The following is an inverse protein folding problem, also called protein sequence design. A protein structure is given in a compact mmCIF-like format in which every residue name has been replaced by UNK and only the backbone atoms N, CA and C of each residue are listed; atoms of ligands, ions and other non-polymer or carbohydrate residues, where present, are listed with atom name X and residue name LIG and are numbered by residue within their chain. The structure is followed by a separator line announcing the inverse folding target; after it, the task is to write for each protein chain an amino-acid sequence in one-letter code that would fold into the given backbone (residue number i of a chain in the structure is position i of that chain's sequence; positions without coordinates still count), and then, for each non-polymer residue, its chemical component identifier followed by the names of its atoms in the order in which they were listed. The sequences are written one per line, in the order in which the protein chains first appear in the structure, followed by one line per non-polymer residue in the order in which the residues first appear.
data_IF_768914645962
#
_entry.id   IF_768914645962
#
_cell.length_a   1.000
_cell.length_b   1.000
_cell.length_c   1.000
_cell.angle_alpha   90.00
_cell.angle_beta   90.00
_cell.angle_gamma   90.00
#
_symmetry.space_group_name_H-M   'P 1'
#
loop_
_entity.id
_entity.type
_entity.pdbx_description
1 polymer ?
#
# COMPACT_ATOMS: atom_id res chain seq x y z
N UNK A 1 -18.70 10.61 16.06
CA UNK A 1 -19.37 9.77 17.59
C UNK A 1 -18.17 8.94 17.16
N UNK A 2 -18.23 8.74 19.19
CA UNK A 2 -17.37 7.18 19.26
C UNK A 2 -18.24 6.59 18.76
N UNK A 3 -17.11 4.89 18.38
CA UNK A 3 -17.97 3.52 18.05
C UNK A 3 -19.20 3.11 19.07
N UNK A 4 -18.67 3.51 20.40
CA UNK A 4 -19.64 2.92 21.59
C UNK A 4 -20.21 3.91 22.05
N UNK A 5 -20.63 5.38 21.76
CA UNK A 5 -21.08 6.60 22.31
C UNK A 5 -20.64 7.13 23.41
N UNK A 6 -19.35 6.29 24.20
CA UNK A 6 -19.17 6.57 25.32
C UNK A 6 -17.49 7.53 25.80
N UNK A 7 -17.65 8.38 25.79
CA UNK A 7 -16.73 9.58 26.19
C UNK A 7 -15.33 9.29 26.78
N UNK A 8 -14.19 9.31 25.73
CA UNK A 8 -13.36 9.10 26.79
C UNK A 8 -12.28 9.88 26.60
N UNK A 9 -11.15 10.58 27.76
CA UNK A 9 -10.52 11.55 28.08
C UNK A 9 -9.02 11.67 26.54
N UNK A 10 -9.29 10.54 25.51
CA UNK A 10 -8.38 10.48 24.39
C UNK A 10 -8.20 11.92 23.47
N UNK A 11 -7.06 12.06 22.98
CA UNK A 11 -6.64 12.95 22.09
C UNK A 11 -6.87 11.80 20.88
N UNK A 12 -7.90 12.31 19.60
CA UNK A 12 -7.35 11.31 18.72
C UNK A 12 -6.63 12.68 17.74
N UNK A 13 -5.68 11.51 16.49
CA UNK A 13 -5.25 12.35 15.07
C UNK A 13 -5.64 12.21 14.34
N UNK A 14 -5.11 12.15 13.30
CA UNK A 14 -4.80 11.06 11.66
C UNK A 14 -4.41 10.22 12.09
N UNK A 15 -4.43 9.10 11.85
CA UNK A 15 -4.38 7.98 11.49
C UNK A 15 -3.26 7.68 10.65
N UNK A 16 -3.13 8.54 9.45
CA UNK A 16 -2.02 8.46 8.55
C UNK A 16 -0.59 9.18 9.43
N UNK A 17 -0.45 9.56 10.15
CA UNK A 17 0.54 10.28 11.05
C UNK A 17 1.18 8.59 12.27
N UNK A 18 0.53 7.92 12.23
CA UNK A 18 0.54 6.54 13.25
C UNK A 18 1.16 5.39 12.47
N UNK A 19 0.22 5.01 11.58
CA UNK A 19 0.22 4.01 10.72
C UNK A 19 -0.77 4.00 9.60
N UNK A 20 0.04 4.55 8.31
CA UNK A 20 -0.73 5.06 7.11
C UNK A 20 -1.34 4.11 6.16
N UNK A 21 -1.02 2.59 6.65
CA UNK A 21 -1.04 1.06 5.52
C UNK A 21 -1.75 0.04 6.09
N UNK A 22 -2.90 0.28 7.35
CA UNK A 22 -2.87 -1.25 8.11
C UNK A 22 -3.84 -2.00 7.25
N UNK A 23 -2.96 -2.75 6.42
CA UNK A 23 -3.63 -3.79 5.62
C UNK A 23 -3.91 -5.36 6.31
N UNK A 24 -3.40 -5.51 7.14
CA UNK A 24 -3.29 -6.45 8.14
C UNK A 24 -5.15 -6.01 8.84
N UNK A 25 -5.41 -5.15 9.50
CA UNK A 25 -6.43 -4.64 9.75
C UNK A 25 -7.83 -5.71 9.96
N UNK A 26 -7.53 -6.28 8.19
CA UNK A 26 -8.81 -7.13 7.39
C UNK A 26 -8.30 -8.41 7.65
N UNK A 27 -7.22 -8.75 9.00
CA UNK A 27 -6.52 -10.65 8.89
C UNK A 27 -7.43 -11.08 9.83
N UNK A 28 -8.38 -11.54 10.09
CA UNK A 28 -9.00 -12.32 11.50
C UNK A 28 -8.23 -13.42 12.34
N UNK A 29 -7.89 -14.64 11.20
CA UNK A 29 -7.32 -15.84 11.28
C UNK A 29 -6.07 -16.30 10.72
N UNK A 30 -5.27 -15.16 10.18
CA UNK A 30 -4.49 -14.98 8.46
C UNK A 30 -5.11 -14.31 7.78
N UNK A 31 -3.89 -14.07 6.85
CA UNK A 31 -4.21 -13.31 5.77
C UNK A 31 -5.17 -13.27 4.93
N UNK A 32 -6.15 -12.32 5.32
CA UNK A 32 -7.26 -11.80 4.33
C UNK A 32 -6.83 -11.81 2.65
N UNK A 33 -6.81 -12.94 2.04
CA UNK A 33 -6.79 -12.34 0.40
C UNK A 33 -8.02 -11.86 -0.29
N UNK A 34 -9.25 -11.51 0.01
CA UNK A 34 -10.13 -10.55 -0.25
C UNK A 34 -10.20 -9.38 0.38
N UNK A 35 -9.14 -8.33 1.01
CA UNK A 35 -8.90 -7.46 0.91
C UNK A 35 -7.52 -7.28 0.15
N UNK A 36 -8.41 -5.86 -0.44
CA UNK A 36 -7.58 -5.14 -1.46
C UNK A 36 -7.19 -3.70 -1.20
N UNK A 37 -5.95 -3.56 -0.84
CA UNK A 37 -5.30 -2.24 -0.54
C UNK A 37 -4.62 -1.32 -1.68
N UNK A 38 -4.49 0.16 -1.74
CA UNK A 38 -4.01 0.95 -2.64
C UNK A 38 -2.88 2.17 -1.62
N UNK A 39 -1.63 2.32 -1.98
CA UNK A 39 -0.74 2.64 -1.48
C UNK A 39 -0.23 3.61 -2.84
N UNK A 40 -0.07 4.94 -2.04
CA UNK A 40 0.99 5.95 -2.95
C UNK A 40 2.29 5.85 -2.77
N UNK A 41 3.47 5.00 -3.97
CA UNK A 41 4.52 5.78 -3.74
C UNK A 41 5.18 6.36 -4.45
N UNK A 42 6.12 7.29 -3.63
CA UNK A 42 7.01 8.28 -4.37
C UNK A 42 7.92 7.38 -4.76
N UNK A 43 8.64 7.73 -6.05
CA UNK A 43 9.70 6.93 -6.35
C UNK A 43 10.80 7.57 -5.94
N UNK A 44 11.70 6.75 -5.64
CA UNK A 44 12.83 6.83 -4.87
C UNK A 44 13.74 8.42 -5.11
N UNK A 45 13.22 9.39 -4.38
CA UNK A 45 14.21 10.98 -4.08
C UNK A 45 15.67 10.63 -3.81
N UNK A 46 16.47 10.49 -4.67
CA UNK A 46 17.91 10.14 -4.35
C UNK A 46 18.38 11.56 -4.09
N UNK A 47 18.94 11.54 -2.40
CA UNK A 47 19.63 12.72 -2.81
C UNK A 47 18.85 14.10 -2.19
N UNK A 48 17.57 14.89 -1.82
CA UNK A 48 17.85 15.89 -1.49
C UNK A 48 18.25 15.65 -0.01
N UNK A 49 19.55 16.39 -0.07
CA UNK A 49 20.09 16.69 1.38
C UNK A 49 19.12 17.58 1.72
N UNK A 50 18.80 17.52 2.98
CA UNK A 50 17.92 18.29 4.18
C UNK A 50 18.88 19.37 4.38
N UNK A 51 18.99 20.34 4.10
CA UNK A 51 19.84 21.55 4.70
C UNK A 51 18.98 21.73 5.76
N UNK A 52 18.67 21.07 7.01
CA UNK A 52 18.29 21.11 8.31
C UNK A 52 18.86 22.14 9.23
N UNK A 53 18.74 23.36 8.24
CA UNK A 53 19.02 24.97 9.25
C UNK A 53 18.56 25.44 10.14
N UNK A 54 18.96 26.09 11.39
CA UNK A 54 17.64 26.91 12.37
C UNK A 54 16.85 27.40 11.97
N UNK A 55 15.53 27.43 12.22
CA UNK A 55 14.46 28.14 11.69
C UNK A 55 13.77 27.18 10.79
N UNK A 56 13.60 25.73 10.70
CA UNK A 56 13.02 25.23 9.48
C UNK A 56 12.57 24.57 10.10
N UNK A 57 11.95 24.52 11.08
CA UNK A 57 10.54 23.17 12.04
C UNK A 57 9.33 22.91 11.12
N UNK A 58 8.74 23.19 9.82
CA UNK A 58 8.12 23.18 8.69
C UNK A 58 8.84 21.84 7.90
N UNK A 59 10.03 22.18 7.29
CA UNK A 59 11.04 21.25 6.92
C UNK A 59 11.78 19.89 8.13
N UNK A 60 11.65 19.87 9.51
CA UNK A 60 11.75 18.96 10.20
C UNK A 60 10.63 18.24 10.20
N UNK A 61 9.28 18.62 10.45
CA UNK A 61 8.20 18.14 10.51
C UNK A 61 7.92 17.24 9.40
N UNK A 62 8.38 17.53 7.79
CA UNK A 62 7.67 16.69 6.76
C UNK A 62 8.90 15.60 6.32
N UNK A 63 9.89 16.04 7.01
CA UNK A 63 11.11 15.16 6.90
C UNK A 63 10.65 13.84 8.09
N UNK A 64 10.34 14.36 9.05
CA UNK A 64 9.89 13.16 9.86
C UNK A 64 8.50 11.94 9.53
N UNK A 65 7.79 13.17 8.70
CA UNK A 65 6.62 12.31 8.25
C UNK A 65 6.99 11.60 7.40
N UNK A 66 7.66 11.51 5.94
CA UNK A 66 8.20 11.08 5.14
C UNK A 66 9.18 9.94 5.64
N UNK A 67 10.13 10.12 6.43
CA UNK A 67 10.54 9.25 7.43
C UNK A 67 9.76 7.44 7.66
N UNK A 68 8.07 7.85 8.45
CA UNK A 68 7.52 7.21 8.83
C UNK A 68 6.67 6.78 7.78
N UNK A 69 6.65 7.56 6.72
CA UNK A 69 6.05 6.61 5.31
C UNK A 69 6.45 5.64 4.71
N UNK A 70 8.32 6.13 4.68
CA UNK A 70 9.32 4.92 4.56
C UNK A 70 9.06 3.52 5.13
N UNK A 71 9.46 3.81 6.36
CA UNK A 71 9.34 2.44 7.10
C UNK A 71 8.31 1.66 6.63
N UNK A 72 7.24 2.14 6.66
CA UNK A 72 5.95 1.58 6.52
C UNK A 72 5.78 1.12 5.30
N UNK A 73 6.31 1.50 4.24
CA UNK A 73 6.49 1.28 2.98
C UNK A 73 7.48 0.21 2.71
N UNK A 74 8.25 -0.05 3.37
CA UNK A 74 9.50 -1.32 3.77
C UNK A 74 8.77 -2.54 4.45
N UNK A 75 8.06 -2.26 5.18
CA UNK A 75 7.81 -3.29 6.20
C UNK A 75 6.57 -3.79 4.80
N UNK A 76 5.57 -3.13 4.13
CA UNK A 76 4.76 -3.89 2.88
C UNK A 76 5.85 -4.81 2.09
N UNK A 77 6.81 -3.86 1.51
CA UNK A 77 7.99 -4.96 0.94
C UNK A 77 8.42 -6.24 1.36
N UNK A 78 8.40 -5.92 2.82
CA UNK A 78 9.03 -7.48 3.20
C UNK A 78 8.20 -8.51 3.16
N UNK A 79 7.01 -8.10 2.84
CA UNK A 79 5.89 -9.15 3.16
C UNK A 79 5.01 -9.73 1.73
N UNK A 80 5.27 -10.77 1.31
CA UNK A 80 4.70 -11.16 -0.33
C UNK A 80 3.38 -11.40 -0.41
N UNK A 81 2.72 -11.56 0.59
CA UNK A 81 1.27 -11.55 0.99
C UNK A 81 0.88 -10.11 0.74
N UNK A 82 1.33 -9.25 1.56
CA UNK A 82 0.71 -7.77 1.47
C UNK A 82 1.12 -7.42 0.32
N UNK A 83 1.71 -7.25 -0.42
CA UNK A 83 1.92 -7.12 -1.60
C UNK A 83 0.99 -7.63 -2.71
N UNK A 84 0.68 -9.19 -2.59
CA UNK A 84 0.02 -8.98 -3.50
C UNK A 84 -1.55 -8.79 -3.65
N UNK A 85 -1.56 -8.35 -2.35
CA UNK A 85 -3.18 -7.25 -2.37
C UNK A 85 -2.84 -6.47 -2.28
N UNK A 86 -1.89 -5.45 -2.50
CA UNK A 86 -1.87 -4.15 -2.61
C UNK A 86 -1.66 -3.81 -4.46
N UNK A 87 -2.41 -2.88 -4.33
CA UNK A 87 -2.19 -1.89 -5.63
C UNK A 87 -1.20 -0.19 -5.33
N UNK A 88 0.22 -0.65 -6.23
CA UNK A 88 0.80 0.36 -5.26
C UNK A 88 0.95 1.49 -7.03
N UNK A 89 0.53 2.73 -6.71
CA UNK A 89 -0.14 3.65 -7.37
C UNK A 89 1.17 5.18 -7.25
N UNK A 90 2.74 4.95 -8.00
CA UNK A 90 3.41 5.97 -8.36
C UNK A 90 2.94 7.41 -8.59
N UNK A 91 3.31 8.05 -7.69
CA UNK A 91 2.88 9.46 -8.21
C UNK A 91 4.02 10.40 -8.24
N UNK A 92 4.90 10.08 -9.02
CA UNK A 92 6.23 10.62 -9.52
C UNK A 92 6.96 11.61 -8.28
N UNK A 93 6.91 12.70 -8.95
CA UNK A 93 7.39 13.67 -8.00
C UNK A 93 6.77 14.71 -7.45
N UNK A 94 5.24 13.93 -7.08
CA UNK A 94 4.41 15.12 -6.41
C UNK A 94 4.62 14.49 -4.56
N UNK A 95 4.15 15.37 -4.16
CA UNK A 95 4.35 14.83 -2.78
C UNK A 95 3.18 14.87 -2.23
N UNK A 96 3.15 13.78 -1.57
CA UNK A 96 2.06 13.44 -0.73
C UNK A 96 1.75 13.93 0.45
N UNK A 97 1.82 15.67 0.82
CA UNK A 97 1.58 16.47 1.75
C UNK A 97 1.70 17.94 1.01
N UNK A 98 1.59 17.69 -0.29
CA UNK A 98 1.28 19.18 -1.20
C UNK A 98 -0.27 19.25 -1.70
N UNK A 99 -0.60 20.30 -0.67
CA UNK A 99 -2.16 20.25 -0.71
C UNK A 99 -2.55 21.72 -2.31
N UNK A 100 -1.04 22.13 -2.61
CA UNK A 100 -1.54 23.19 -3.59
C UNK A 100 -1.48 22.25 -4.90
N UNK A 101 -1.50 20.86 -5.25
CA UNK A 101 -1.53 20.46 -6.80
C UNK A 101 -2.89 21.41 -7.57
N UNK A 102 -1.95 21.44 -9.01
CA UNK A 102 -2.87 22.09 -10.11
C UNK A 102 -4.35 21.17 -10.56
N UNK A 103 -4.95 21.08 -11.63
CA UNK A 103 -5.34 20.52 -12.57
C UNK A 103 -5.09 19.19 -13.05
N UNK A 104 -3.60 20.00 -13.57
CA UNK A 104 -3.08 18.89 -14.19
C UNK A 104 -2.40 17.50 -13.46
N UNK A 105 -1.35 17.93 -12.43
CA UNK A 105 -1.87 16.73 -11.38
C UNK A 105 -2.58 16.20 -11.10
N UNK A 106 -3.56 16.37 -10.36
CA UNK A 106 -4.99 16.00 -9.85
C UNK A 106 -4.93 14.82 -10.94
N UNK A 107 -5.16 15.35 -12.47
CA UNK A 107 -5.64 14.49 -13.81
C UNK A 107 -4.57 13.31 -14.32
N UNK A 108 -3.60 13.84 -13.79
CA UNK A 108 -2.32 12.62 -14.26
C UNK A 108 -2.88 12.16 -13.05
N UNK A 109 -2.41 12.24 -11.46
CA UNK A 109 -2.61 11.12 -10.14
C UNK A 109 -3.57 10.30 -10.65
N UNK A 110 -5.26 10.49 -11.35
CA UNK A 110 -6.61 9.50 -11.25
C UNK A 110 -6.36 8.55 -12.29
N UNK A 111 -5.38 9.37 -13.67
CA UNK A 111 -4.65 8.51 -14.44
C UNK A 111 -3.77 7.22 -13.96
N UNK A 112 -2.91 7.54 -13.31
CA UNK A 112 -1.82 7.10 -12.56
C UNK A 112 -2.30 5.77 -11.47
N UNK A 113 -3.80 6.29 -11.12
CA UNK A 113 -3.97 5.49 -9.95
C UNK A 113 -4.84 4.20 -11.13
N UNK A 114 -5.64 5.01 -11.95
CA UNK A 114 -6.10 3.70 -13.07
C UNK A 114 -5.65 2.65 -13.51
N UNK A 115 -4.18 3.15 -14.48
CA UNK A 115 -3.48 2.31 -15.36
C UNK A 115 -2.82 1.19 -14.00
N UNK A 116 -2.10 2.10 -12.78
CA UNK A 116 -1.64 0.82 -11.86
C UNK A 116 -3.04 -0.12 -11.26
N UNK A 117 -4.39 0.22 -11.25
CA UNK A 117 -5.06 -0.81 -10.83
C UNK A 117 -5.37 -1.74 -12.13
N UNK A 118 -5.46 -1.79 -12.98
CA UNK A 118 -5.55 -2.05 -15.05
C UNK A 118 -4.41 -3.35 -14.30
N UNK A 119 -3.14 -2.83 -14.01
CA UNK A 119 -2.25 -3.68 -14.53
C UNK A 119 -1.86 -4.80 -13.02
N UNK A 120 -2.41 -4.44 -12.08
CA UNK A 120 -2.69 -5.48 -11.03
C UNK A 120 -4.05 -6.30 -11.22
N UNK A 121 -4.93 -5.63 -11.66
CA UNK A 121 -5.80 -6.87 -12.01
C UNK A 121 -5.69 -7.93 -13.49
N UNK A 122 -4.49 -7.31 -14.39
CA UNK A 122 -4.33 -7.96 -15.55
C UNK A 122 -3.27 -9.16 -14.70
N UNK A 123 -2.47 -8.78 -13.49
CA UNK A 123 -1.64 -9.86 -12.72
C UNK A 123 -2.20 -10.40 -12.09
N UNK A 124 -3.10 -10.22 -11.02
CA UNK A 124 -4.13 -11.28 -10.69
C UNK A 124 -4.95 -12.29 -11.16
N UNK A 125 -5.25 -11.75 -12.22
CA UNK A 125 -6.08 -13.21 -13.46
C UNK A 125 -4.56 -14.17 -13.73
N UNK A 126 -3.49 -13.41 -14.09
CA UNK A 126 -2.78 -14.27 -14.06
C UNK A 126 -2.50 -15.36 -13.88
N UNK A 127 -1.98 -14.57 -12.34
CA UNK A 127 -1.78 -15.32 -10.97
C UNK A 127 -2.97 -16.49 -10.94
N UNK A 128 -4.51 -16.14 -10.82
CA UNK A 128 -5.25 -17.13 -10.86
C UNK A 128 -5.50 -18.29 -11.98
N UNK A 129 -5.05 -17.62 -12.75
CA UNK A 129 -5.21 -18.70 -13.84
C UNK A 129 -4.14 -19.76 -13.75
N UNK A 130 -2.88 -19.30 -12.94
CA UNK A 130 -1.75 -20.09 -12.93
C UNK A 130 -1.78 -21.51 -11.85
N UNK A 131 -2.58 -20.98 -10.68
CA UNK A 131 -2.47 -21.95 -9.89
C UNK A 131 -4.04 -22.79 -10.04
N UNK A 132 -4.70 -22.02 -10.93
CA UNK A 132 -5.67 -23.01 -11.32
C UNK A 132 -4.80 -24.07 -12.17
N UNK A 133 -3.44 -23.77 -12.89
CA UNK A 133 -3.26 -25.03 -13.79
C UNK A 133 -2.49 -26.24 -13.13
N UNK A 134 -1.87 -25.43 -12.26
CA UNK A 134 -0.81 -26.64 -11.07
C UNK A 134 -1.84 -26.96 -10.48
N UNK A 135 -2.99 -26.78 -9.89
CA UNK A 135 -4.09 -27.32 -9.07
C UNK A 135 -4.17 -28.62 -9.64
N UNK A 136 -4.47 -28.21 -10.91
CA UNK A 136 -5.33 -29.37 -11.76
C UNK A 136 -4.39 -30.37 -12.15
N UNK A 137 -3.00 -29.96 -12.28
CA UNK A 137 -1.76 -31.07 -12.80
C UNK A 137 -1.76 -31.78 -11.46
N UNK A 138 -1.47 -30.88 -10.35
CA UNK A 138 -1.45 -31.71 -9.23
C UNK A 138 -2.46 -33.04 -9.07
N UNK A 139 -3.77 -32.40 -9.09
CA UNK A 139 -4.72 -33.44 -8.93
C UNK A 139 -4.94 -34.68 -10.05
N UNK A 140 -4.36 -34.50 -11.35
CA UNK A 140 -4.51 -35.85 -11.67
C UNK A 140 -3.00 -36.60 -11.55
N UNK A 141 -2.13 -36.15 -11.30
CA UNK A 141 -0.98 -36.76 -10.51
C UNK A 141 -0.93 -37.44 -9.33
N UNK A 142 -2.16 -37.16 -8.77
CA UNK A 142 -2.54 -37.94 -7.23
C UNK A 142 -3.19 -39.16 -8.01
N UNK A 143 -4.01 -38.82 -8.51
CA UNK A 143 -5.37 -39.78 -8.97
C UNK A 143 -4.69 -40.82 -9.41
N UNK A 144 -3.72 -40.75 -10.38
CA UNK A 144 -2.99 -41.65 -10.88
C UNK A 144 -1.99 -42.55 -10.51
N UNK A 145 -1.56 -42.08 -9.07
CA UNK A 145 -0.85 -42.89 -7.74
C UNK A 145 -1.80 -43.31 -6.93
N UNK A 146 -3.12 -43.46 -7.17
CA UNK A 146 -4.39 -44.13 -6.37
C UNK A 146 -4.76 -45.28 -7.04
N UNK A 147 -4.79 -45.36 -7.95
CA UNK A 147 -5.16 -46.70 -9.32
C UNK A 147 -4.14 -47.73 -9.46
N UNK A 148 -2.36 -47.74 -8.90
CA UNK A 148 -1.76 -48.80 -8.80
C UNK A 148 -1.79 -49.35 -7.81
#
# INVERSE_FOLDING_TARGET
QFPENNPDDHIYVDGGALLNYPIMTFDEYGVNDETLGFTLVQGDRFGVESDLGFGTFRLWAESLYETIKKVQLNLLNMQAEHRNRTVMIDVGQISPIDFEIDEEQKEWLIDRGRTATEDFLKLYDYRQSFRYRVARTVRRVVRGFRED
#
